data_IF_636712418639
#
_entry.id   IF_636712418639
#
_cell.length_a   1.000
_cell.length_b   1.000
_cell.length_c   1.000
_cell.angle_alpha   90.00
_cell.angle_beta   90.00
_cell.angle_gamma   90.00
#
_symmetry.space_group_name_H-M   'P 1'
#
loop_
_entity.id
_entity.type
_entity.pdbx_description
1 polymer ?
#
# COMPACT_ATOMS: atom_id res chain seq x y z
N UNK A 1 38.62 -53.81 -53.99
CA UNK A 1 37.78 -55.05 -53.07
C UNK A 1 37.53 -54.14 -51.65
N UNK A 2 36.24 -53.68 -51.19
CA UNK A 2 35.40 -53.17 -50.42
C UNK A 2 34.96 -54.05 -49.61
N UNK A 3 34.82 -53.86 -48.21
CA UNK A 3 33.96 -53.80 -46.80
C UNK A 3 33.33 -52.64 -46.55
N UNK A 4 32.10 -52.75 -46.30
CA UNK A 4 31.38 -52.07 -45.73
C UNK A 4 31.02 -52.44 -44.64
N UNK A 5 31.09 -51.77 -43.31
CA UNK A 5 30.37 -52.20 -42.02
C UNK A 5 29.64 -50.75 -41.43
N UNK A 6 28.59 -50.99 -41.43
CA UNK A 6 28.04 -49.70 -40.54
C UNK A 6 27.87 -50.12 -39.40
N UNK A 7 27.58 -48.99 -38.43
CA UNK A 7 27.04 -49.09 -36.60
C UNK A 7 27.92 -48.23 -36.01
N UNK A 8 27.53 -47.73 -34.76
CA UNK A 8 26.73 -47.69 -34.00
C UNK A 8 26.36 -46.07 -33.70
N UNK A 9 25.14 -45.27 -33.89
CA UNK A 9 24.69 -44.09 -33.80
C UNK A 9 24.57 -44.00 -32.40
N UNK A 10 25.31 -42.73 -32.21
CA UNK A 10 25.07 -41.55 -31.04
C UNK A 10 23.92 -42.04 -30.34
N UNK A 11 24.19 -42.70 -29.37
CA UNK A 11 23.06 -42.56 -27.41
C UNK A 11 23.58 -42.36 -26.48
N UNK A 12 24.22 -41.30 -25.96
CA UNK A 12 24.46 -40.93 -24.35
C UNK A 12 24.20 -39.58 -24.10
N UNK A 13 23.62 -38.63 -24.71
CA UNK A 13 23.56 -37.42 -24.18
C UNK A 13 21.89 -36.82 -24.58
N UNK A 14 20.79 -37.56 -23.70
CA UNK A 14 20.19 -37.21 -22.71
C UNK A 14 18.96 -37.59 -21.26
N UNK A 15 19.52 -37.54 -20.53
CA UNK A 15 18.95 -37.38 -19.59
C UNK A 15 19.09 -36.71 -18.50
N UNK A 16 20.04 -35.48 -18.85
CA UNK A 16 20.49 -34.73 -18.00
C UNK A 16 19.44 -33.23 -17.82
N UNK A 17 18.43 -33.09 -18.85
CA UNK A 17 17.66 -32.07 -19.22
C UNK A 17 16.28 -31.84 -18.20
N UNK A 18 15.94 -33.57 -17.96
CA UNK A 18 14.39 -33.21 -16.96
C UNK A 18 14.84 -32.76 -15.80
N UNK A 19 15.62 -32.28 -14.95
CA UNK A 19 15.81 -32.45 -13.26
C UNK A 19 15.82 -30.95 -13.01
N UNK A 20 16.69 -30.08 -14.20
CA UNK A 20 16.31 -28.43 -13.68
C UNK A 20 14.92 -27.94 -14.06
N UNK A 21 13.88 -28.77 -15.08
CA UNK A 21 12.59 -27.77 -14.87
C UNK A 21 11.90 -28.19 -13.69
N UNK A 22 12.24 -29.25 -12.82
CA UNK A 22 11.04 -29.84 -11.91
C UNK A 22 11.74 -28.72 -10.47
N UNK A 23 13.22 -29.05 -10.35
CA UNK A 23 13.81 -28.07 -9.31
C UNK A 23 13.56 -26.62 -9.60
N UNK A 24 13.65 -25.79 -10.86
CA UNK A 24 13.37 -24.00 -11.34
C UNK A 24 12.02 -24.19 -10.77
N UNK A 25 11.46 -25.08 -11.17
CA UNK A 25 9.22 -24.63 -10.95
C UNK A 25 8.97 -24.55 -9.34
N UNK A 26 9.89 -25.37 -8.38
CA UNK A 26 9.44 -25.70 -6.81
C UNK A 26 10.55 -24.59 -6.46
N UNK A 27 11.57 -24.50 -6.84
CA UNK A 27 11.96 -22.72 -6.15
C UNK A 27 11.40 -21.59 -6.36
N UNK A 28 11.11 -21.61 -7.35
CA UNK A 28 10.07 -20.48 -7.60
C UNK A 28 8.88 -20.00 -7.32
N UNK A 29 8.38 -21.67 -7.07
CA UNK A 29 6.81 -21.57 -5.99
C UNK A 29 6.74 -21.13 -4.56
N UNK A 30 8.35 -21.87 -4.47
CA UNK A 30 8.73 -21.47 -2.78
C UNK A 30 8.91 -20.09 -2.68
N UNK A 31 9.74 -19.33 -3.63
CA UNK A 31 10.23 -17.80 -3.46
C UNK A 31 8.77 -17.05 -3.04
N UNK A 32 7.90 -17.67 -4.33
CA UNK A 32 6.70 -16.74 -4.39
C UNK A 32 5.83 -16.95 -3.27
N UNK A 33 5.80 -18.11 -2.28
CA UNK A 33 5.16 -18.67 -0.83
C UNK A 33 5.50 -17.57 0.25
N UNK A 34 6.87 -17.35 0.42
CA UNK A 34 7.84 -16.62 1.36
C UNK A 34 7.71 -15.24 1.05
N UNK A 35 7.34 -14.77 -0.48
CA UNK A 35 7.23 -13.26 -0.59
C UNK A 35 5.52 -13.02 -0.37
N UNK A 36 4.80 -14.17 -0.29
CA UNK A 36 3.19 -13.65 0.01
C UNK A 36 3.06 -12.57 1.56
N UNK A 37 1.93 -11.54 1.02
CA UNK A 37 1.89 -10.40 2.32
C UNK A 37 2.96 -9.21 2.09
N UNK A 38 2.37 -8.81 3.25
CA UNK A 38 3.11 -7.10 3.28
C UNK A 38 4.38 -7.18 3.80
N UNK A 39 5.67 -6.73 2.75
CA UNK A 39 6.91 -7.01 2.94
C UNK A 39 7.65 -5.76 2.96
N UNK A 40 8.80 -5.54 2.75
CA UNK A 40 9.85 -4.10 2.97
C UNK A 40 9.39 -2.77 2.34
N UNK A 41 8.51 -3.15 1.15
CA UNK A 41 8.01 -1.68 0.52
C UNK A 41 6.83 -1.60 1.27
N UNK A 42 6.24 -2.45 1.70
CA UNK A 42 4.96 -1.85 2.53
C UNK A 42 5.51 -1.16 3.72
N UNK A 43 6.11 -1.73 4.42
CA UNK A 43 6.83 -1.34 5.97
C UNK A 43 7.19 0.21 5.46
N UNK A 44 8.09 0.17 4.25
CA UNK A 44 8.51 1.83 4.07
C UNK A 44 7.50 2.76 3.42
N UNK A 45 6.33 2.44 3.05
CA UNK A 45 5.05 3.13 2.72
C UNK A 45 4.41 3.32 3.89
N UNK A 46 4.76 2.43 5.19
CA UNK A 46 3.67 3.16 6.46
C UNK A 46 5.03 3.74 6.95
N UNK A 47 6.57 3.81 6.83
CA UNK A 47 6.92 5.08 7.89
C UNK A 47 6.94 6.36 6.79
N UNK A 48 6.50 6.20 5.48
CA UNK A 48 6.28 7.05 4.52
C UNK A 48 5.52 7.99 4.88
N UNK A 49 4.28 7.45 5.03
CA UNK A 49 2.64 7.97 5.77
C UNK A 49 2.68 8.18 7.31
N UNK A 50 3.20 7.35 8.38
CA UNK A 50 3.36 7.84 9.45
C UNK A 50 4.05 9.12 9.24
N UNK A 51 4.90 9.58 8.90
CA UNK A 51 6.14 10.87 8.66
C UNK A 51 4.89 12.27 7.83
N UNK A 52 3.54 12.33 7.37
CA UNK A 52 3.27 13.26 6.94
C UNK A 52 2.19 14.06 8.07
N UNK A 53 3.07 15.21 7.80
CA UNK A 53 2.41 16.57 7.96
C UNK A 53 1.12 16.37 8.48
N UNK A 54 -0.06 15.87 7.73
CA UNK A 54 -1.63 15.75 7.58
C UNK A 54 -1.97 15.40 9.21
N UNK A 55 -1.04 14.12 9.57
CA UNK A 55 -1.11 13.42 10.59
C UNK A 55 -1.05 14.33 12.18
N UNK A 56 -0.38 15.61 11.90
CA UNK A 56 0.24 15.98 12.99
C UNK A 56 0.01 17.25 13.64
N UNK A 57 -1.00 17.55 12.31
CA UNK A 57 -2.01 18.87 12.24
C UNK A 57 -3.31 18.61 12.70
N UNK A 58 -4.00 19.36 13.62
CA UNK A 58 -5.25 18.92 13.81
C UNK A 58 -5.70 20.80 14.24
N UNK A 59 -7.17 20.89 14.32
CA UNK A 59 -7.57 22.52 14.47
C UNK A 59 -7.48 23.00 16.47
N UNK A 60 -7.33 23.77 16.97
CA UNK A 60 -6.83 24.20 18.24
C UNK A 60 -7.90 23.17 18.75
N UNK A 61 -7.43 22.50 19.88
CA UNK A 61 -8.84 22.39 21.39
C UNK A 61 -9.04 21.20 21.09
N UNK A 62 -9.04 20.55 19.81
CA UNK A 62 -8.94 19.07 19.14
C UNK A 62 -7.97 17.94 19.78
N UNK A 63 -8.18 17.13 20.09
CA UNK A 63 -7.01 16.01 21.00
C UNK A 63 -6.89 14.51 20.33
N UNK A 64 -5.61 14.55 20.56
CA UNK A 64 -5.51 12.96 19.51
C UNK A 64 -6.15 11.55 20.98
N UNK A 65 -6.69 10.96 19.74
CA UNK A 65 -7.44 9.88 20.78
C UNK A 65 -6.67 8.69 20.37
N UNK A 66 -5.82 7.77 21.22
CA UNK A 66 -4.83 6.81 21.42
C UNK A 66 -4.10 7.41 20.43
N UNK A 67 -2.87 6.09 20.23
CA UNK A 67 -1.35 6.13 19.56
C UNK A 67 -2.12 5.63 18.61
N UNK A 68 -1.67 6.52 17.00
CA UNK A 68 -1.75 6.52 16.06
C UNK A 68 -2.18 4.56 15.51
N UNK A 69 -2.58 4.09 14.57
CA UNK A 69 -2.78 2.48 14.09
C UNK A 69 -2.06 2.94 12.41
N UNK A 70 -1.35 1.90 12.43
CA UNK A 70 -0.74 1.45 11.26
C UNK A 70 -1.25 -0.11 10.67
N UNK A 71 -1.82 -0.57 9.65
CA UNK A 71 -2.35 -2.06 9.33
C UNK A 71 -1.67 -1.66 8.06
N UNK A 72 -1.43 -2.94 7.93
CA UNK A 72 -1.33 -3.47 6.20
C UNK A 72 -1.81 -4.71 5.76
N UNK A 73 -2.99 -4.99 4.57
CA UNK A 73 -3.28 -6.28 4.77
C UNK A 73 -2.46 -6.82 3.72
N UNK A 74 -2.52 -8.61 3.82
CA UNK A 74 -1.53 -9.20 2.81
C UNK A 74 -2.02 -9.54 1.95
N UNK A 75 -3.37 -9.26 1.49
CA UNK A 75 -3.92 -10.22 0.40
C UNK A 75 -3.82 -8.91 -1.13
N UNK A 76 -3.85 -7.35 -0.33
CA UNK A 76 -4.12 -6.47 -1.62
C UNK A 76 -3.24 -6.05 -1.60
N UNK A 77 -2.23 -6.04 -0.53
CA UNK A 77 -1.15 -5.27 0.03
C UNK A 77 -1.21 -3.45 0.39
N UNK A 78 -2.29 -3.57 0.76
CA UNK A 78 -2.77 -2.26 1.46
C UNK A 78 -2.92 -1.47 2.64
N UNK A 79 -1.79 -0.83 2.60
CA UNK A 79 -1.19 -0.07 3.64
C UNK A 79 -2.29 1.24 4.08
N UNK A 80 -2.39 1.13 5.91
CA UNK A 80 -3.41 2.06 6.02
C UNK A 80 -2.47 2.69 7.60
N UNK A 81 -2.84 3.72 7.85
CA UNK A 81 -2.44 4.75 8.44
C UNK A 81 -3.38 5.63 9.08
N UNK A 82 -4.09 5.81 10.47
CA UNK A 82 -5.18 5.99 11.13
C UNK A 82 -4.59 7.23 12.00
N UNK A 83 -5.36 8.52 12.12
CA UNK A 83 -5.50 8.74 13.98
C UNK A 83 -6.69 8.99 13.83
N UNK A 84 -7.31 8.66 15.25
CA UNK A 84 -8.09 9.17 15.61
C UNK A 84 -7.85 10.67 16.57
N UNK A 85 -9.30 11.28 16.52
CA UNK A 85 -9.28 12.89 17.27
C UNK A 85 -10.60 13.32 17.17
N UNK A 86 -10.26 13.86 18.95
CA UNK A 86 -11.38 13.81 19.49
C UNK A 86 -11.90 15.34 19.21
N UNK A 87 -13.22 15.77 19.34
CA UNK A 87 -13.67 17.29 19.07
C UNK A 87 -13.79 17.87 20.52
N UNK A 88 -13.84 19.08 20.68
CA UNK A 88 -13.97 19.72 21.65
C UNK A 88 -15.36 20.34 21.30
N UNK A 89 -16.56 20.26 22.99
CA UNK A 89 -17.57 20.33 22.77
C UNK A 89 -18.34 21.85 21.63
N UNK A 90 -17.45 22.49 21.69
CA UNK A 90 -17.09 23.94 20.63
C UNK A 90 -17.23 23.58 19.29
N UNK A 91 -17.88 24.16 18.47
CA UNK A 91 -18.20 24.01 16.94
C UNK A 91 -16.43 24.02 16.38
N UNK A 92 -16.18 23.34 15.61
CA UNK A 92 -14.98 23.56 15.10
C UNK A 92 -15.14 23.17 13.52
N UNK A 93 -14.93 23.67 12.68
CA UNK A 93 -14.20 23.75 11.36
C UNK A 93 -13.08 22.79 10.91
N UNK A 94 -13.36 21.40 10.91
CA UNK A 94 -12.62 20.27 10.69
C UNK A 94 -12.08 19.94 8.82
N UNK A 95 -13.62 20.17 8.48
CA UNK A 95 -13.10 20.23 6.83
C UNK A 95 -12.32 21.60 6.44
N UNK A 96 -12.45 22.74 6.69
CA UNK A 96 -12.47 23.72 6.23
C UNK A 96 -10.50 23.81 6.31
N UNK A 97 -10.43 23.11 7.92
CA UNK A 97 -8.94 23.32 8.31
C UNK A 97 -7.97 22.02 7.64
N UNK A 98 -8.79 20.71 7.26
CA UNK A 98 -8.23 19.88 6.64
C UNK A 98 -7.99 20.15 5.11
N UNK A 99 -8.92 21.02 4.33
CA UNK A 99 -8.50 21.30 3.35
C UNK A 99 -8.03 22.74 3.33
N UNK A 100 -7.53 23.24 3.85
CA UNK A 100 -6.36 24.09 3.95
C UNK A 100 -4.88 23.61 4.02
N UNK A 101 -4.91 22.19 5.18
CA UNK A 101 -3.77 22.10 5.49
C UNK A 101 -3.49 20.87 4.26
N UNK A 102 -4.50 20.15 3.72
CA UNK A 102 -3.98 19.40 2.21
C UNK A 102 -3.57 20.06 0.97
N UNK A 103 -4.35 21.23 1.20
CA UNK A 103 -3.40 22.02 -0.16
C UNK A 103 -2.29 22.66 0.26
N UNK A 104 -1.94 22.87 1.48
CA UNK A 104 -0.23 23.54 1.84
C UNK A 104 0.82 22.44 1.60
N UNK A 105 0.16 21.12 2.04
CA UNK A 105 1.12 20.07 2.15
C UNK A 105 1.13 18.87 0.77
N UNK A 106 0.73 20.04 -0.22
CA UNK A 106 0.59 19.30 -1.64
C UNK A 106 -0.86 17.91 -2.13
N UNK A 107 -1.41 17.95 -1.54
CA UNK A 107 -2.53 17.15 -2.09
C UNK A 107 -3.28 17.79 -2.41
N UNK A 108 -4.13 16.82 -3.28
CA UNK A 108 -4.72 17.66 -4.17
C UNK A 108 -6.66 17.01 -4.14
N UNK A 109 -7.62 17.71 -4.07
CA UNK A 109 -8.62 16.68 -3.70
C UNK A 109 -9.31 16.24 -4.61
N UNK A 110 -10.06 15.26 -4.74
CA UNK A 110 -10.07 14.28 -5.97
C UNK A 110 -11.58 14.75 -6.18
N UNK A 111 -11.92 15.11 -7.46
CA UNK A 111 -12.57 15.68 -8.15
C UNK A 111 -14.55 14.83 -8.34
N UNK A 112 -14.23 13.57 -7.52
CA UNK A 112 -15.44 12.54 -7.57
C UNK A 112 -16.02 12.34 -6.75
N UNK A 113 -15.36 12.21 -5.39
CA UNK A 113 -15.57 11.58 -4.02
C UNK A 113 -15.77 12.40 -2.89
N UNK A 114 -16.12 13.81 -3.07
CA UNK A 114 -16.49 14.89 -2.28
C UNK A 114 -15.56 15.24 -1.07
N UNK A 115 -16.17 16.21 -0.43
CA UNK A 115 -14.86 17.41 0.06
C UNK A 115 -13.91 16.70 1.33
N UNK A 116 -14.04 15.01 1.55
CA UNK A 116 -13.37 14.68 2.26
C UNK A 116 -12.06 14.01 2.17
N UNK A 117 -12.15 13.67 0.41
CA UNK A 117 -10.92 13.25 0.01
C UNK A 117 -9.97 13.48 -0.61
N UNK A 118 -8.38 13.10 -0.78
CA UNK A 118 -7.47 13.72 -1.38
C UNK A 118 -6.14 13.14 -1.66
N UNK A 119 -5.57 13.10 -2.69
CA UNK A 119 -4.31 12.02 -3.37
C UNK A 119 -3.83 13.24 -3.17
N UNK A 120 -2.19 12.54 -3.09
CA UNK A 120 -0.91 12.75 -3.22
C UNK A 120 -0.27 11.36 -3.50
N UNK A 121 0.89 12.15 -4.41
CA UNK A 121 2.20 11.00 -4.81
C UNK A 121 3.21 10.96 -3.62
N UNK A 122 3.77 9.39 -3.54
CA UNK A 122 4.75 9.75 -1.87
C UNK A 122 5.10 8.04 -2.79
N UNK A 123 6.91 8.71 -2.61
CA UNK A 123 7.37 7.55 -2.98
C UNK A 123 6.93 7.16 -4.35
N UNK A 124 6.38 7.42 -5.51
CA UNK A 124 6.10 7.11 -6.41
C UNK A 124 4.44 5.93 -6.70
N UNK A 125 3.92 6.22 -5.57
CA UNK A 125 2.75 5.58 -5.38
C UNK A 125 1.96 6.87 -4.89
N UNK A 126 0.43 6.47 -5.30
CA UNK A 126 -0.79 7.26 -5.52
C UNK A 126 -1.36 6.77 -3.94
N UNK A 127 -1.63 7.77 -2.67
CA UNK A 127 -1.34 8.03 -1.22
C UNK A 127 -3.23 8.50 -1.65
N UNK A 128 -4.12 7.94 -1.00
CA UNK A 128 -5.65 8.77 -0.43
C UNK A 128 -5.53 9.06 1.08
N UNK A 129 -5.75 10.71 1.59
CA UNK A 129 -6.29 11.01 2.17
C UNK A 129 -8.03 10.97 2.40
N UNK A 130 -8.21 10.26 3.68
CA UNK A 130 -9.86 10.65 3.57
C UNK A 130 -10.01 10.76 4.66
N UNK A 131 -11.01 12.21 5.11
CA UNK A 131 -11.77 12.55 6.58
C UNK A 131 -13.02 11.62 7.33
N UNK A 132 -12.72 10.92 7.66
CA UNK A 132 -14.19 9.98 8.01
C UNK A 132 -14.69 11.09 9.46
N UNK A 133 -16.07 11.40 9.21
CA UNK A 133 -16.70 12.73 10.64
C UNK A 133 -18.02 11.30 10.85
N UNK A 134 -17.71 11.24 12.18
CA UNK A 134 -18.56 9.86 13.23
C UNK A 134 -19.81 10.99 13.27
N UNK A 135 -20.75 10.68 12.44
CA UNK A 135 -22.49 11.38 12.85
C UNK A 135 -22.61 11.75 14.46
N UNK A 136 -22.65 10.60 15.24
CA UNK A 136 -23.08 10.83 16.10
C UNK A 136 -21.84 10.66 17.54
N UNK A 137 -20.60 10.33 17.09
CA UNK A 137 -19.24 10.90 17.89
C UNK A 137 -19.01 11.88 17.83
N UNK A 138 -18.05 12.36 18.80
CA UNK A 138 -17.53 13.33 19.35
C UNK A 138 -16.29 13.63 18.77
N UNK A 139 -15.73 12.36 17.86
CA UNK A 139 -15.01 12.13 16.82
C UNK A 139 -15.00 12.09 15.80
N UNK A 140 -13.55 12.47 14.96
CA UNK A 140 -13.50 12.18 13.56
C UNK A 140 -11.56 11.50 13.28
N UNK A 141 -12.12 10.92 11.87
CA UNK A 141 -10.30 9.92 11.92
C UNK A 141 -9.51 10.62 10.65
N UNK A 142 -8.87 10.53 10.40
CA UNK A 142 -7.56 10.97 8.95
C UNK A 142 -7.09 9.75 9.19
N UNK A 143 -7.63 9.31 7.98
CA UNK A 143 -7.15 7.93 7.13
C UNK A 143 -5.88 8.25 5.47
N UNK A 144 -4.80 7.46 6.33
CA UNK A 144 -3.77 7.86 4.77
C UNK A 144 -4.27 6.20 4.40
N UNK A 145 -3.72 5.92 3.13
CA UNK A 145 -3.93 5.05 2.33
C UNK A 145 -3.17 4.90 1.03
N UNK A 146 -2.48 3.71 1.29
CA UNK A 146 -2.24 3.80 -0.53
C UNK A 146 -2.80 1.82 -0.75
N UNK A 147 -3.09 1.51 -1.93
CA UNK A 147 -3.00 0.39 -2.70
C UNK A 147 -2.06 0.28 -4.50
N UNK A 148 -1.30 -1.02 -3.94
CA UNK A 148 -0.91 -1.20 -5.45
C UNK A 148 -1.32 -1.60 -6.52
N UNK A 149 -2.57 -2.30 -6.22
CA UNK A 149 -3.49 -2.92 -6.95
C UNK A 149 -4.47 -1.56 -7.67
N UNK A 150 -4.48 -0.69 -6.95
CA UNK A 150 -5.79 0.63 -7.58
C UNK A 150 -4.96 1.45 -7.48
N UNK A 151 -5.17 1.97 -9.37
CA UNK A 151 -4.56 3.02 -9.69
C UNK A 151 -5.77 4.29 -9.96
N UNK A 152 -6.83 3.85 -9.88
CA UNK A 152 -8.06 4.99 -9.49
C UNK A 152 -8.31 5.40 -8.47
N UNK A 153 -8.35 6.48 -7.75
CA UNK A 153 -8.19 6.65 -6.66
C UNK A 153 -9.30 6.48 -5.66
N UNK A 154 -9.40 5.50 -4.12
CA UNK A 154 -10.83 5.67 -3.67
C UNK A 154 -11.46 7.11 -3.58
N UNK A 155 -10.70 8.09 -4.09
CA UNK A 155 -10.79 9.36 -4.06
C UNK A 155 -11.39 9.28 -5.67
#
# INVERSE_FOLDING_TARGET
MRPLSAGAAFLTQLVVASVALAGAGAAIAVLSVLSYGCGAKEERMTEALVGQDVLERRPAGVQEVGPRGTSCDDDDLWVNVEQVYRLPPARVDVLGFYRETAGRDGWRSGEEAGPVCYTKVIDGDVVDMELSLEDRADTYTVTLSSSSEFTGSGC
#
